data_IF_163793768199
#
_entry.id   IF_163793768199
#
_cell.length_a   1.000
_cell.length_b   1.000
_cell.length_c   1.000
_cell.angle_alpha   90.00
_cell.angle_beta   90.00
_cell.angle_gamma   90.00
#
_symmetry.space_group_name_H-M   'P 1'
#
loop_
_entity.id
_entity.type
_entity.pdbx_description
1 polymer ?
#
# COMPACT_ATOMS: atom_id res chain seq x y z
N UNK A 1 15.61 43.89 -1.25
CA UNK A 1 14.14 43.93 -2.09
C UNK A 1 13.79 42.55 -1.06
N UNK A 2 13.37 42.34 -0.80
CA UNK A 2 13.58 40.56 0.00
C UNK A 2 11.49 40.41 -0.12
N UNK A 3 11.39 39.26 -1.06
CA UNK A 3 10.17 38.84 -0.67
C UNK A 3 9.72 37.31 -0.30
N UNK A 4 10.03 37.09 1.37
CA UNK A 4 9.60 36.23 1.63
C UNK A 4 7.70 36.30 1.91
N UNK A 5 7.27 35.62 0.59
CA UNK A 5 5.64 34.95 1.52
C UNK A 5 6.15 33.70 2.76
N UNK A 6 5.39 34.06 3.56
CA UNK A 6 4.89 33.34 4.66
C UNK A 6 3.38 32.45 4.84
N UNK A 7 3.51 31.42 4.43
CA UNK A 7 2.31 30.36 4.27
C UNK A 7 1.70 30.64 5.42
N UNK A 8 0.51 31.19 6.39
CA UNK A 8 0.00 31.17 7.36
C UNK A 8 -1.37 29.69 6.90
N UNK A 9 -1.14 29.25 8.64
CA UNK A 9 -2.32 28.11 8.35
C UNK A 9 -2.86 28.24 9.99
N UNK A 10 -4.62 27.38 9.55
CA UNK A 10 -5.31 28.12 10.37
C UNK A 10 -5.01 27.04 11.51
N UNK A 11 -5.51 27.91 13.11
CA UNK A 11 -4.71 27.11 14.21
C UNK A 11 -6.03 25.56 15.00
N UNK A 12 -5.15 24.66 15.02
CA UNK A 12 -6.15 23.79 15.54
C UNK A 12 -6.51 24.00 16.95
N UNK A 13 -7.61 23.29 17.30
CA UNK A 13 -7.96 23.84 18.70
C UNK A 13 -7.21 23.01 19.88
N UNK A 14 -6.58 24.22 20.32
CA UNK A 14 -5.84 23.30 21.88
C UNK A 14 -7.29 23.40 23.13
N UNK A 15 -7.82 22.06 23.33
CA UNK A 15 -8.51 22.04 24.74
C UNK A 15 -7.40 22.62 25.80
N UNK A 16 -7.30 23.31 27.10
CA UNK A 16 -6.90 23.21 28.21
C UNK A 16 -7.61 21.99 28.93
N UNK A 17 -6.37 21.41 29.59
CA UNK A 17 -6.49 20.76 31.12
C UNK A 17 -6.23 21.51 32.40
N UNK A 18 -7.26 21.36 33.20
CA UNK A 18 -7.23 22.08 34.09
C UNK A 18 -8.51 21.02 35.13
N UNK A 19 -7.62 20.35 36.00
CA UNK A 19 -8.19 19.19 36.71
C UNK A 19 -9.13 19.69 38.12
N UNK A 20 -9.89 17.96 38.44
CA UNK A 20 -9.65 18.16 39.70
C UNK A 20 -10.85 16.91 40.06
N UNK A 21 -9.57 15.58 40.50
CA UNK A 21 -10.42 14.27 41.23
C UNK A 21 -11.69 14.10 41.27
N UNK A 22 -11.53 12.71 41.06
CA UNK A 22 -11.76 11.04 41.55
C UNK A 22 -13.34 11.56 41.94
N UNK A 23 -14.29 9.93 41.16
CA UNK A 23 -14.91 9.33 42.13
C UNK A 23 -14.94 8.30 41.37
N UNK A 24 -14.71 6.60 42.14
CA UNK A 24 -15.08 5.32 41.49
C UNK A 24 -16.83 5.67 41.75
N UNK A 25 -16.73 4.18 40.32
CA UNK A 25 -18.19 3.69 40.52
C UNK A 25 -17.66 2.68 39.42
N UNK A 26 -18.28 1.37 39.30
CA UNK A 26 -18.44 0.18 38.00
C UNK A 26 -19.44 0.35 37.83
N UNK A 27 -19.27 -0.54 36.33
CA UNK A 27 -20.24 -1.03 35.88
C UNK A 27 -19.71 -1.31 34.10
N UNK A 28 -19.84 -3.00 34.19
CA UNK A 28 -19.08 -3.60 33.32
C UNK A 28 -20.51 -3.77 32.13
N UNK A 29 -19.64 -3.02 30.77
CA UNK A 29 -20.39 -3.58 29.69
C UNK A 29 -19.73 -3.54 28.00
N UNK A 30 -18.83 -4.48 27.80
CA UNK A 30 -19.90 -4.93 26.67
C UNK A 30 -19.15 -4.02 25.50
N UNK A 31 -18.31 -4.47 24.59
CA UNK A 31 -18.56 -3.92 23.54
C UNK A 31 -19.27 -4.65 22.55
N UNK A 32 -20.02 -3.03 21.56
CA UNK A 32 -20.86 -3.14 20.41
C UNK A 32 -20.47 -2.11 19.34
N UNK A 33 -19.94 -2.33 18.42
CA UNK A 33 -19.75 -1.86 17.16
C UNK A 33 -20.89 -0.73 16.52
N UNK A 34 -20.67 0.43 17.03
CA UNK A 34 -22.23 1.50 15.87
C UNK A 34 -20.98 1.93 14.87
N UNK A 35 -21.15 0.91 13.87
CA UNK A 35 -21.00 1.27 12.48
C UNK A 35 -22.30 2.48 12.06
N UNK A 36 -22.37 3.56 11.82
CA UNK A 36 -23.41 4.60 11.56
C UNK A 36 -23.16 3.83 9.82
N UNK A 37 -24.17 2.97 9.13
CA UNK A 37 -24.56 2.77 7.90
C UNK A 37 -25.65 3.82 7.89
N UNK A 38 -25.67 4.55 7.33
CA UNK A 38 -26.75 5.36 6.29
C UNK A 38 -27.71 4.58 5.88
N UNK A 39 -29.14 3.84 6.58
CA UNK A 39 -29.45 3.35 6.14
C UNK A 39 -30.90 4.46 5.10
N UNK A 40 -30.41 5.12 3.50
CA UNK A 40 -31.29 5.63 3.18
C UNK A 40 -33.21 4.54 3.40
N UNK A 41 -33.40 5.18 4.17
CA UNK A 41 -34.60 4.61 4.03
C UNK A 41 -35.60 4.60 3.19
N UNK A 42 -35.37 3.57 2.21
CA UNK A 42 -36.56 3.52 1.56
C UNK A 42 -37.80 2.86 2.11
N UNK A 43 -38.47 4.24 2.62
CA UNK A 43 -39.90 4.17 2.93
C UNK A 43 -40.58 3.65 1.60
N UNK A 44 -40.61 2.57 1.50
CA UNK A 44 -41.79 1.97 0.64
C UNK A 44 -42.98 2.17 1.75
N UNK A 45 -43.48 3.63 1.75
CA UNK A 45 -45.13 3.31 2.30
C UNK A 45 -45.96 2.25 2.40
N UNK A 46 -45.72 1.48 3.28
CA UNK A 46 -46.48 0.31 4.06
C UNK A 46 -48.20 0.94 3.92
N UNK A 47 -48.92 1.18 3.00
CA UNK A 47 -49.83 1.75 2.94
C UNK A 47 -50.84 1.07 3.60
N UNK A 48 -51.22 1.86 5.05
CA UNK A 48 -51.81 1.84 6.47
C UNK A 48 -53.15 0.88 5.99
N UNK A 49 -53.16 -0.58 6.22
CA UNK A 49 -53.91 -1.45 6.24
C UNK A 49 -55.28 -0.62 6.96
N UNK A 50 -56.11 0.18 5.77
CA UNK A 50 -57.16 0.73 5.91
C UNK A 50 -58.11 -0.48 6.55
N UNK A 51 -58.14 -0.37 8.18
CA UNK A 51 -59.37 -0.85 8.27
C UNK A 51 -60.37 -0.63 8.21
N UNK A 52 -61.20 -1.25 6.34
CA UNK A 52 -62.13 -1.28 6.04
C UNK A 52 -62.66 -1.75 7.18
N UNK A 53 -63.44 -1.29 8.33
CA UNK A 53 -64.51 -1.52 9.21
C UNK A 53 -65.74 -1.60 8.39
N UNK A 54 -66.51 -3.19 7.74
CA UNK A 54 -67.83 -3.12 6.48
C UNK A 54 -68.61 -2.94 7.94
N UNK A 55 -68.21 -1.37 8.13
CA UNK A 55 -70.10 -0.84 8.90
C UNK A 55 -70.54 -0.46 7.88
N UNK A 56 -71.92 -0.97 7.90
CA UNK A 56 -72.90 -0.51 7.11
C UNK A 56 -72.99 -0.81 5.22
N UNK A 57 -72.81 -2.22 4.91
CA UNK A 57 -73.28 -2.25 3.57
C UNK A 57 -75.13 -2.00 3.89
N UNK A 58 -75.78 -1.06 3.95
CA UNK A 58 -77.37 -0.97 3.96
C UNK A 58 -77.45 -1.78 3.09
N UNK A 59 -78.23 -2.73 2.71
CA UNK A 59 -79.47 -3.56 1.59
C UNK A 59 -80.63 -2.10 1.20
N UNK A 60 -79.75 -1.37 0.50
CA UNK A 60 -80.73 -0.17 -0.58
C UNK A 60 -81.91 -0.87 -1.39
N UNK A 61 -81.04 -2.46 -1.64
CA UNK A 61 -82.12 -2.76 -2.56
C UNK A 61 -82.91 -4.02 -2.63
N UNK A 62 -83.05 -4.80 -1.49
CA UNK A 62 -83.95 -5.50 -1.31
C UNK A 62 -84.43 -5.61 0.29
N UNK A 63 -85.35 -5.16 0.43
CA UNK A 63 -85.99 -5.11 2.47
C UNK A 63 -85.42 -6.07 3.33
N UNK A 64 -85.24 -5.57 4.36
CA UNK A 64 -85.05 -6.12 5.36
C UNK A 64 -85.41 -7.42 6.20
N UNK A 65 -84.79 -8.55 4.96
CA UNK A 65 -85.41 -10.36 5.07
C UNK A 65 -85.59 -10.79 3.52
N UNK A 66 -84.41 -9.68 2.58
CA UNK A 66 -84.46 -10.67 1.22
C UNK A 66 -83.08 -10.77 0.77
N UNK A 67 -82.23 -11.47 1.44
CA UNK A 67 -80.69 -11.87 0.57
C UNK A 67 -80.98 -13.09 0.49
N UNK A 68 -80.56 -12.99 -1.29
CA UNK A 68 -80.35 -13.59 -1.80
C UNK A 68 -79.72 -15.17 -1.32
N UNK A 69 -80.29 -16.28 -1.70
CA UNK A 69 -79.71 -17.42 -0.46
C UNK A 69 -78.11 -18.10 -1.25
N UNK A 70 -77.67 -17.73 -2.82
CA UNK A 70 -76.56 -17.85 -2.86
C UNK A 70 -75.83 -16.86 -2.37
N UNK A 71 -76.27 -15.59 -1.98
CA UNK A 71 -75.09 -14.89 -1.67
C UNK A 71 -74.71 -14.85 0.20
N UNK A 72 -75.60 -15.97 0.58
CA UNK A 72 -75.86 -16.43 2.29
C UNK A 72 -74.55 -17.57 1.92
N UNK A 73 -74.69 -18.68 0.92
CA UNK A 73 -73.92 -19.79 1.25
C UNK A 73 -72.56 -19.10 0.78
N UNK A 74 -72.30 -18.62 -0.18
CA UNK A 74 -71.02 -17.51 -0.30
C UNK A 74 -70.32 -17.36 0.96
N UNK A 75 -71.24 -16.33 1.64
CA UNK A 75 -70.77 -15.77 2.82
C UNK A 75 -70.57 -16.41 3.94
N UNK A 76 -71.01 -17.77 3.71
CA UNK A 76 -70.31 -18.79 4.95
C UNK A 76 -69.39 -19.35 4.19
N UNK A 77 -69.26 -19.73 3.30
CA UNK A 77 -67.74 -20.30 2.29
C UNK A 77 -66.75 -20.00 2.88
N UNK A 78 -67.13 -18.20 3.11
CA UNK A 78 -65.70 -17.53 2.68
C UNK A 78 -65.30 -17.31 4.70
N UNK A 79 -66.57 -17.51 5.17
CA UNK A 79 -66.20 -17.25 6.82
C UNK A 79 -65.60 -18.47 6.90
N UNK A 80 -65.79 -19.78 6.62
CA UNK A 80 -64.79 -21.27 7.03
C UNK A 80 -64.09 -20.99 6.89
N UNK A 81 -63.94 -20.90 5.30
CA UNK A 81 -62.75 -21.26 4.31
C UNK A 81 -61.59 -20.06 5.16
N UNK A 82 -61.75 -19.11 5.20
CA UNK A 82 -60.79 -17.83 6.12
C UNK A 82 -60.37 -18.20 7.63
N UNK A 83 -61.21 -18.83 8.45
CA UNK A 83 -61.35 -19.30 9.62
C UNK A 83 -60.21 -20.26 9.84
N UNK A 84 -59.86 -21.55 8.60
CA UNK A 84 -59.16 -22.45 8.73
C UNK A 84 -57.91 -22.27 7.89
N UNK A 85 -57.45 -20.85 7.85
CA UNK A 85 -56.10 -20.46 7.13
C UNK A 85 -55.86 -19.58 8.60
N UNK A 86 -54.31 -19.87 8.85
CA UNK A 86 -53.84 -19.49 9.99
C UNK A 86 -52.98 -18.01 9.63
N UNK A 87 -53.47 -17.31 10.35
CA UNK A 87 -52.69 -16.02 10.42
C UNK A 87 -50.79 -15.24 10.09
N UNK A 88 -50.83 -16.60 10.78
CA UNK A 88 -49.31 -17.43 11.17
C UNK A 88 -48.46 -17.55 9.42
N UNK A 89 -49.03 -18.05 8.71
CA UNK A 89 -48.42 -18.50 7.60
C UNK A 89 -47.80 -17.03 6.79
N UNK A 90 -46.76 -17.96 5.93
CA UNK A 90 -46.52 -16.54 5.12
C UNK A 90 -46.58 -16.64 3.64
N UNK A 91 -48.08 -17.30 3.22
CA UNK A 91 -48.64 -17.17 2.26
C UNK A 91 -50.01 -16.77 2.59
N UNK A 92 -50.12 -16.35 3.86
CA UNK A 92 -51.59 -15.82 3.99
C UNK A 92 -52.11 -15.20 3.08
N UNK A 93 -51.78 -14.13 2.64
CA UNK A 93 -52.02 -13.38 1.57
C UNK A 93 -52.30 -13.61 0.11
N UNK A 94 -51.32 -14.69 -0.36
CA UNK A 94 -52.05 -15.72 -0.82
C UNK A 94 -53.11 -16.77 -1.08
N UNK A 95 -53.60 -17.30 -0.05
CA UNK A 95 -54.43 -18.02 0.19
C UNK A 95 -55.56 -17.33 0.98
N UNK A 96 -55.64 -16.47 0.86
CA UNK A 96 -56.56 -15.59 1.22
C UNK A 96 -57.53 -14.64 -0.11
N UNK A 97 -56.08 -14.91 -0.83
CA UNK A 97 -56.74 -14.51 -2.12
C UNK A 97 -57.57 -15.40 -2.87
N UNK A 98 -56.81 -16.47 -2.77
CA UNK A 98 -57.61 -17.69 -3.40
C UNK A 98 -58.69 -18.39 -3.13
N UNK A 99 -59.21 -18.01 -1.79
CA UNK A 99 -60.67 -18.33 -1.15
C UNK A 99 -61.58 -17.48 -2.02
N UNK A 100 -61.17 -16.08 -2.04
CA UNK A 100 -61.79 -14.59 -2.45
C UNK A 100 -62.42 -15.33 -3.88
N UNK A 101 -60.99 -15.54 -4.43
CA UNK A 101 -61.29 -16.40 -6.06
C UNK A 101 -61.88 -17.55 -6.47
N UNK A 102 -61.88 -18.91 -5.48
CA UNK A 102 -62.69 -19.42 -6.14
C UNK A 102 -64.48 -19.27 -5.29
N UNK A 103 -64.39 -18.23 -4.70
CA UNK A 103 -65.57 -17.62 -4.43
C UNK A 103 -66.49 -17.18 -4.95
N UNK A 104 -65.67 -16.12 -5.73
CA UNK A 104 -65.68 -15.28 -7.05
C UNK A 104 -66.41 -15.94 -8.51
N UNK A 105 -65.32 -17.19 -8.39
CA UNK A 105 -65.64 -18.21 -9.86
C UNK A 105 -67.16 -18.93 -9.28
N UNK A 106 -67.71 -19.37 -7.95
CA UNK A 106 -68.93 -19.85 -8.23
C UNK A 106 -69.56 -19.15 -8.24
N UNK A 107 -69.69 -17.61 -7.98
CA UNK A 107 -70.66 -16.18 -8.05
C UNK A 107 -70.52 -16.28 -9.69
N UNK A 108 -69.81 -15.82 -10.29
CA UNK A 108 -69.77 -15.51 -11.44
C UNK A 108 -70.53 -17.13 -12.75
N UNK A 109 -70.30 -18.38 -12.08
CA UNK A 109 -71.16 -19.59 -12.52
C UNK A 109 -72.74 -19.21 -12.33
N UNK A 110 -73.02 -19.11 -11.23
CA UNK A 110 -74.45 -18.78 -10.72
C UNK A 110 -75.11 -17.44 -11.81
N UNK A 111 -74.32 -16.22 -12.50
CA UNK A 111 -74.86 -15.24 -13.45
C UNK A 111 -74.83 -15.55 -14.84
N UNK A 112 -75.28 -16.50 -15.11
CA UNK A 112 -75.41 -17.02 -16.89
C UNK A 112 -75.46 -15.27 -17.68
N UNK A 113 -76.46 -14.63 -17.25
CA UNK A 113 -76.38 -13.67 -18.36
C UNK A 113 -75.35 -12.37 -18.07
N UNK A 114 -74.77 -12.34 -17.08
CA UNK A 114 -73.54 -11.49 -17.25
C UNK A 114 -72.30 -12.10 -17.31
N UNK A 115 -71.98 -13.68 -17.46
CA UNK A 115 -70.75 -14.66 -17.08
C UNK A 115 -69.75 -13.57 -18.20
N UNK A 116 -70.01 -13.30 -19.38
CA UNK A 116 -69.11 -13.23 -20.20
C UNK A 116 -68.82 -12.07 -19.82
N UNK A 117 -68.98 -11.09 -19.42
CA UNK A 117 -68.91 -9.78 -18.63
C UNK A 117 -67.76 -9.60 -17.77
N UNK A 118 -68.33 -10.46 -16.49
CA UNK A 118 -67.81 -10.91 -15.04
C UNK A 118 -66.50 -11.68 -15.45
N UNK A 119 -65.84 -12.90 -16.20
CA UNK A 119 -65.36 -13.36 -16.64
C UNK A 119 -63.98 -12.72 -17.45
N UNK A 120 -64.47 -11.87 -18.54
CA UNK A 120 -63.58 -11.08 -18.98
C UNK A 120 -62.74 -10.15 -17.98
N UNK A 121 -63.76 -9.66 -16.94
CA UNK A 121 -63.08 -8.57 -15.81
C UNK A 121 -62.17 -9.38 -15.10
N UNK A 122 -62.67 -10.81 -14.55
CA UNK A 122 -61.52 -11.60 -14.06
C UNK A 122 -60.38 -11.87 -14.39
N UNK A 123 -60.32 -12.08 -15.84
CA UNK A 123 -59.55 -12.70 -16.77
C UNK A 123 -58.39 -11.50 -16.78
N UNK A 124 -58.68 -9.88 -16.88
CA UNK A 124 -58.07 -9.01 -17.27
C UNK A 124 -56.86 -8.87 -15.17
N UNK A 125 -57.65 -9.15 -14.00
CA UNK A 125 -57.36 -8.97 -12.97
C UNK A 125 -56.39 -10.40 -12.81
N UNK A 126 -56.94 -11.44 -12.77
CA UNK A 126 -55.94 -12.56 -12.57
C UNK A 126 -54.71 -12.82 -13.81
N UNK A 127 -54.59 -11.86 -15.04
CA UNK A 127 -53.43 -11.56 -15.61
C UNK A 127 -52.59 -10.47 -14.84
N UNK A 128 -53.12 -9.76 -14.36
CA UNK A 128 -52.27 -8.96 -13.85
C UNK A 128 -51.63 -8.97 -12.82
N UNK A 129 -52.15 -9.74 -12.30
CA UNK A 129 -52.00 -10.85 -10.69
C UNK A 129 -50.49 -11.06 -11.03
N UNK A 130 -50.69 -11.93 -12.11
CA UNK A 130 -49.79 -13.58 -12.87
C UNK A 130 -48.59 -12.70 -13.16
N UNK A 131 -48.77 -11.68 -13.97
CA UNK A 131 -47.17 -10.91 -14.48
C UNK A 131 -46.66 -10.26 -12.97
N UNK A 132 -47.36 -9.95 -12.14
CA UNK A 132 -46.80 -9.32 -10.91
C UNK A 132 -45.88 -10.59 -9.97
N UNK A 133 -46.60 -11.61 -9.97
CA UNK A 133 -46.01 -12.98 -9.65
C UNK A 133 -44.74 -13.19 -10.43
N UNK A 134 -44.81 -13.20 -11.72
CA UNK A 134 -43.43 -13.15 -12.69
C UNK A 134 -42.40 -12.39 -12.01
N UNK A 135 -43.01 -11.19 -12.16
CA UNK A 135 -42.10 -10.00 -11.71
C UNK A 135 -41.19 -10.23 -10.10
N UNK A 136 -42.03 -10.30 -8.92
CA UNK A 136 -41.39 -10.90 -8.02
C UNK A 136 -40.42 -12.33 -8.03
N UNK A 137 -40.98 -13.18 -8.94
CA UNK A 137 -39.99 -14.39 -9.20
C UNK A 137 -38.90 -14.12 -9.72
N UNK A 138 -38.83 -13.17 -10.63
CA UNK A 138 -37.55 -12.61 -11.49
C UNK A 138 -36.48 -11.58 -10.81
N UNK A 139 -36.98 -10.81 -9.70
CA UNK A 139 -36.33 -10.16 -8.56
C UNK A 139 -35.74 -10.90 -7.36
N UNK A 140 -36.21 -12.40 -7.42
CA UNK A 140 -35.57 -13.25 -6.27
C UNK A 140 -34.03 -13.58 -6.77
N UNK A 141 -33.73 -13.89 -7.60
CA UNK A 141 -32.31 -14.31 -8.38
C UNK A 141 -31.50 -12.80 -8.09
N UNK A 142 -31.86 -12.05 -8.56
CA UNK A 142 -31.40 -10.66 -8.26
C UNK A 142 -30.94 -10.14 -7.24
N UNK A 143 -31.85 -10.39 -6.01
CA UNK A 143 -31.58 -10.01 -4.89
C UNK A 143 -30.61 -11.26 -4.38
N UNK A 144 -30.25 -12.10 -4.64
CA UNK A 144 -29.32 -13.69 -4.04
C UNK A 144 -27.68 -13.03 -4.67
N UNK A 145 -28.07 -12.55 -6.02
CA UNK A 145 -26.61 -12.31 -7.06
C UNK A 145 -26.12 -10.48 -6.54
N UNK A 146 -26.86 -10.14 -6.00
CA UNK A 146 -26.67 -8.78 -5.16
C UNK A 146 -25.68 -9.17 -3.57
N UNK A 147 -26.51 -9.63 -2.83
CA UNK A 147 -25.69 -10.47 -1.63
C UNK A 147 -24.51 -10.95 -1.97
N UNK A 148 -24.08 -11.77 -3.15
CA UNK A 148 -22.78 -12.11 -3.13
C UNK A 148 -22.06 -11.71 -3.37
N UNK A 149 -22.38 -10.57 -4.32
CA UNK A 149 -21.33 -9.63 -4.67
C UNK A 149 -21.41 -8.69 -3.68
N UNK A 150 -22.32 -8.31 -2.64
CA UNK A 150 -21.96 -7.40 -1.50
C UNK A 150 -20.30 -8.53 -0.81
N UNK A 151 -21.12 -9.81 -0.23
CA UNK A 151 -20.25 -10.39 0.55
C UNK A 151 -18.64 -10.66 -0.08
N UNK A 152 -18.62 -10.47 -1.43
CA UNK A 152 -17.01 -10.46 -2.74
C UNK A 152 -16.61 -9.64 -2.09
N UNK A 153 -17.39 -8.27 -2.48
CA UNK A 153 -16.69 -6.64 -2.05
C UNK A 153 -16.10 -6.40 -0.90
N UNK A 154 -16.84 -7.26 0.36
CA UNK A 154 -16.31 -6.97 1.83
C UNK A 154 -15.49 -7.84 2.05
N UNK A 155 -15.12 -9.09 1.53
CA UNK A 155 -14.61 -9.96 1.46
C UNK A 155 -13.05 -9.33 1.22
N UNK A 156 -12.62 -8.53 -0.40
CA UNK A 156 -11.57 -8.28 -0.75
C UNK A 156 -11.31 -6.79 0.22
N UNK A 157 -12.23 -6.47 0.35
CA UNK A 157 -11.78 -4.88 1.03
C UNK A 157 -11.37 -5.65 2.50
N UNK A 158 -11.94 -6.28 3.23
CA UNK A 158 -10.90 -7.03 4.38
C UNK A 158 -10.06 -7.68 4.40
N UNK A 159 -9.70 -8.32 3.09
CA UNK A 159 -8.49 -8.99 2.67
C UNK A 159 -7.14 -7.63 2.99
N UNK A 160 -7.51 -6.67 2.12
CA UNK A 160 -6.75 -5.65 1.64
C UNK A 160 -6.23 -4.77 2.73
N UNK A 161 -7.58 -4.58 3.56
CA UNK A 161 -7.20 -4.40 5.19
C UNK A 161 -6.48 -4.75 6.39
N UNK A 162 -6.36 -6.52 5.75
CA UNK A 162 -5.69 -7.43 6.61
C UNK A 162 -3.99 -6.85 5.99
N UNK A 163 -3.86 -6.88 4.93
CA UNK A 163 -2.57 -6.96 3.84
C UNK A 163 -1.38 -5.57 4.59
N UNK A 164 -2.51 -4.20 4.14
CA UNK A 164 -1.82 -3.04 4.36
C UNK A 164 -1.49 -3.27 6.05
N UNK A 165 -2.74 -3.35 6.76
CA UNK A 165 -2.33 -3.55 8.66
C UNK A 165 -0.82 -4.13 8.60
N UNK A 166 -0.69 -5.64 7.67
CA UNK A 166 0.12 -6.35 8.11
C UNK A 166 1.69 -5.46 7.64
N UNK A 167 1.61 -4.94 7.03
CA UNK A 167 2.71 -3.82 5.68
C UNK A 167 3.22 -3.12 6.80
N UNK A 168 1.80 -2.81 7.92
CA UNK A 168 1.97 -0.91 8.31
C UNK A 168 2.92 -1.77 9.47
N UNK A 169 2.69 -2.73 10.21
CA UNK A 169 3.21 -3.30 11.17
C UNK A 169 4.73 -3.71 11.22
N UNK A 170 4.61 -4.18 10.01
CA UNK A 170 6.27 -4.61 9.36
C UNK A 170 7.58 -3.54 9.13
N UNK A 171 6.70 -2.18 8.02
CA UNK A 171 7.27 -0.74 8.34
C UNK A 171 7.84 -0.05 10.17
N UNK A 172 6.80 -0.43 10.47
CA UNK A 172 6.98 -0.01 12.22
C UNK A 172 8.43 -0.33 12.80
N UNK A 173 8.03 -1.72 12.87
CA UNK A 173 9.48 -2.69 13.20
C UNK A 173 10.58 -2.37 12.80
N UNK A 174 10.76 -2.36 10.94
CA UNK A 174 11.90 -1.84 10.63
C UNK A 174 12.50 -0.39 10.66
N UNK A 175 11.13 0.71 10.91
CA UNK A 175 11.15 1.78 11.16
C UNK A 175 12.35 1.83 12.44
N UNK A 176 11.73 1.00 13.83
CA UNK A 176 12.62 0.79 15.13
C UNK A 176 13.46 0.24 15.09
N UNK A 177 14.17 -0.50 14.33
CA UNK A 177 14.96 -1.31 14.67
C UNK A 177 16.27 -0.18 13.84
N UNK A 178 15.89 0.38 12.63
CA UNK A 178 16.82 1.31 11.72
C UNK A 178 16.94 2.43 13.22
N UNK A 179 16.12 3.14 13.89
CA UNK A 179 16.51 3.72 14.81
C UNK A 179 16.99 3.20 15.70
N UNK A 180 17.15 2.46 16.08
CA UNK A 180 18.27 1.80 17.36
C UNK A 180 19.37 1.80 16.55
N UNK A 181 19.45 1.13 15.47
CA UNK A 181 20.35 0.76 14.59
C UNK A 181 21.54 2.77 14.63
N UNK A 182 20.72 3.51 14.25
CA UNK A 182 21.05 5.20 14.38
C UNK A 182 21.56 5.54 15.44
N UNK A 183 20.95 5.41 16.33
CA UNK A 183 21.49 5.29 17.94
C UNK A 183 22.52 4.77 18.17
N UNK A 184 22.64 3.59 18.09
CA UNK A 184 23.94 3.15 18.36
C UNK A 184 25.73 3.35 17.68
N UNK A 185 25.11 3.75 16.04
CA UNK A 185 26.01 4.26 15.18
C UNK A 185 26.41 5.69 15.88
N UNK A 186 25.44 6.37 16.67
CA UNK A 186 26.17 7.98 16.46
C UNK A 186 26.29 7.99 18.24
N UNK A 187 26.45 6.63 19.18
CA UNK A 187 27.20 6.41 20.23
C UNK A 187 28.34 6.00 19.97
N UNK A 188 28.83 5.23 18.80
CA UNK A 188 30.17 4.32 17.99
C UNK A 188 31.05 5.84 17.56
N UNK A 189 30.25 6.63 17.41
CA UNK A 189 30.84 7.96 16.30
C UNK A 189 31.24 8.67 17.64
N UNK A 190 30.34 9.11 18.66
CA UNK A 190 30.88 9.93 20.33
C UNK A 190 31.83 9.02 20.56
N UNK A 191 32.00 7.98 20.94
CA UNK A 191 32.88 7.29 21.28
C UNK A 191 34.43 7.37 20.53
N UNK A 192 34.27 7.44 19.42
CA UNK A 192 35.31 7.66 18.79
C UNK A 192 36.13 8.67 18.63
N UNK A 193 35.26 10.31 18.60
CA UNK A 193 35.20 11.02 18.57
C UNK A 193 35.66 11.80 20.38
N UNK A 194 35.73 11.34 21.14
CA UNK A 194 36.78 11.06 22.34
C UNK A 194 37.87 10.75 22.75
N UNK A 195 37.84 9.48 21.45
CA UNK A 195 39.13 8.84 21.75
C UNK A 195 40.22 9.71 20.54
N UNK A 196 39.65 10.39 19.64
CA UNK A 196 40.26 11.30 18.30
C UNK A 196 40.99 12.53 19.67
N UNK A 197 39.82 12.96 20.37
CA UNK A 197 40.45 14.21 20.72
C UNK A 197 41.03 13.90 21.92
N UNK A 198 41.27 12.99 22.89
CA UNK A 198 42.30 12.54 23.42
C UNK A 198 43.53 12.18 23.19
N UNK A 199 43.54 11.70 21.89
CA UNK A 199 44.67 11.08 21.55
C UNK A 199 45.38 12.28 20.73
N UNK A 200 44.65 13.59 20.20
CA UNK A 200 44.77 15.55 19.89
C UNK A 200 45.61 15.55 21.02
N UNK A 201 44.97 15.33 22.20
CA UNK A 201 45.90 16.13 23.35
C UNK A 201 47.39 15.66 23.74
N UNK A 202 46.89 14.12 23.74
CA UNK A 202 48.37 13.45 24.12
C UNK A 202 49.44 13.65 23.32
N UNK A 203 48.90 13.94 21.94
CA UNK A 203 50.16 14.18 20.63
C UNK A 203 50.90 15.92 20.92
N UNK A 204 49.69 16.81 21.57
CA UNK A 204 49.88 18.00 21.68
C UNK A 204 50.98 18.47 22.92
N UNK A 205 50.40 18.09 24.01
CA UNK A 205 51.28 17.27 24.86
C UNK A 205 52.86 16.52 24.81
N UNK A 206 53.11 15.96 23.96
CA UNK A 206 54.19 15.51 23.50
C UNK A 206 54.75 16.11 22.47
N UNK A 207 54.70 17.07 22.05
CA UNK A 207 54.93 17.75 21.12
C UNK A 207 55.53 19.46 22.02
N UNK A 208 54.67 19.49 22.88
CA UNK A 208 55.30 20.85 24.10
C UNK A 208 56.72 20.04 24.67
N UNK A 209 56.08 19.00 25.16
CA UNK A 209 57.34 18.20 26.02
C UNK A 209 58.63 18.11 25.32
N UNK A 210 58.69 17.76 23.86
CA UNK A 210 59.85 17.86 22.99
C UNK A 210 60.06 19.15 22.81
N UNK A 211 59.68 20.45 22.45
CA UNK A 211 59.92 21.63 22.60
C UNK A 211 61.31 22.51 23.46
N UNK A 212 60.24 21.65 24.87
CA UNK A 212 60.73 22.46 25.97
C UNK A 212 61.89 21.43 26.76
N UNK A 213 62.20 20.74 26.16
CA UNK A 213 63.60 19.39 26.22
C UNK A 213 64.70 20.13 24.97
N UNK A 214 63.89 20.45 23.86
CA UNK A 214 64.94 20.72 22.88
C UNK A 214 65.32 22.15 23.40
N UNK A 215 64.70 23.34 24.07
CA UNK A 215 65.15 24.44 24.21
C UNK A 215 65.46 24.50 25.33
N UNK A 216 65.66 23.54 26.48
CA UNK A 216 66.81 23.27 27.17
C UNK A 216 67.82 22.99 26.72
N UNK A 217 68.13 21.47 25.82
CA UNK A 217 69.13 21.45 25.17
C UNK A 217 70.24 22.44 24.62
N UNK A 218 69.00 23.50 24.12
CA UNK A 218 69.75 24.58 23.34
C UNK A 218 69.95 25.69 24.29
N UNK A 219 69.42 25.50 25.53
CA UNK A 219 70.27 26.71 26.59
C UNK A 219 71.67 25.59 26.93
N UNK A 220 71.52 24.24 26.93
CA UNK A 220 72.57 23.78 28.26
C UNK A 220 73.93 24.10 26.64
N UNK A 221 73.72 23.80 25.50
CA UNK A 221 74.41 23.60 24.37
C UNK A 221 75.19 25.25 24.54
N UNK A 222 74.86 26.57 24.69
CA UNK A 222 74.75 27.87 24.70
C UNK A 222 75.85 27.99 26.08
N UNK A 223 75.54 27.79 26.96
CA UNK A 223 76.32 27.38 28.35
C UNK A 223 77.41 26.80 28.17
N UNK A 224 77.26 25.34 27.15
CA UNK A 224 78.58 24.98 27.39
C UNK A 224 79.61 25.57 26.27
N UNK A 225 78.97 26.08 25.50
CA UNK A 225 79.95 26.93 24.40
C UNK A 225 80.56 27.99 24.88
N UNK A 226 79.59 28.79 25.86
CA UNK A 226 80.10 29.54 26.30
C UNK A 226 81.64 29.38 27.64
N UNK A 227 81.34 28.57 28.47
CA UNK A 227 82.61 27.66 28.91
C UNK A 227 83.54 27.38 27.97
N UNK A 228 83.09 26.76 27.26
CA UNK A 228 84.31 26.05 26.11
C UNK A 228 84.97 27.53 25.18
N UNK A 229 84.42 27.66 25.01
CA UNK A 229 84.70 29.29 24.42
C UNK A 229 85.85 29.99 25.23
N UNK A 230 85.61 30.52 26.23
CA UNK A 230 85.76 30.99 27.23
C UNK A 230 87.91 29.86 27.69
N UNK A 231 87.66 28.39 27.75
CA UNK A 231 88.64 27.77 27.74
C UNK A 231 89.48 27.41 26.61
N UNK A 232 88.86 27.53 25.30
CA UNK A 232 89.31 27.18 23.71
C UNK A 232 89.73 28.48 23.17
N UNK A 233 90.71 28.73 24.44
CA UNK A 233 91.81 29.47 23.11
C UNK A 233 92.97 28.82 22.79
N UNK A 234 92.84 27.42 23.03
CA UNK A 234 94.20 26.71 22.76
C UNK A 234 93.65 24.90 22.51
N UNK A 235 93.82 24.58 21.15
CA UNK A 235 94.41 23.17 20.65
C UNK A 235 93.26 22.63 20.12
N UNK A 236 93.21 21.91 19.29
CA UNK A 236 92.23 20.95 18.20
C UNK A 236 92.91 20.25 17.46
N UNK A 237 93.46 18.61 18.05
CA UNK A 237 94.35 17.85 17.15
C UNK A 237 93.55 16.89 16.37
N UNK A 238 93.66 16.76 15.18
CA UNK A 238 93.42 15.97 14.06
C UNK A 238 93.57 14.29 14.27
N UNK A 239 92.16 14.01 14.13
CA UNK A 239 92.43 12.15 14.67
C UNK A 239 92.29 11.65 13.67
N UNK A 240 92.63 10.34 12.71
CA UNK A 240 92.78 9.61 11.78
C UNK A 240 91.52 8.69 11.70
N UNK A 241 91.45 8.84 10.55
CA UNK A 241 89.95 8.05 9.87
C UNK A 241 90.90 6.63 10.06
N UNK A 242 90.84 5.83 10.21
CA UNK A 242 90.72 4.24 10.13
C UNK A 242 89.07 3.58 10.28
N UNK A 243 88.02 3.99 10.85
CA UNK A 243 86.70 3.78 10.96
C UNK A 243 86.00 3.83 9.64
N UNK A 244 86.34 4.76 8.95
CA UNK A 244 85.66 4.85 7.34
C UNK A 244 85.17 3.62 6.68
N UNK A 245 86.73 2.93 6.18
CA UNK A 245 86.90 1.60 5.77
C UNK A 245 85.74 0.70 6.06
N UNK A 246 85.67 0.25 7.65
CA UNK A 246 84.61 -0.25 8.05
C UNK A 246 83.09 0.04 7.50
N UNK A 247 82.78 1.48 7.91
CA UNK A 247 81.28 1.63 7.87
C UNK A 247 81.33 1.48 6.32
N UNK A 248 81.89 1.73 5.05
CA UNK A 248 81.43 1.58 3.64
C UNK A 248 81.25 0.23 3.09
N UNK A 249 82.23 -0.85 4.17
CA UNK A 249 81.26 -2.16 3.89
C UNK A 249 80.10 -2.28 4.15
N UNK A 250 79.96 -2.10 5.67
CA UNK A 250 78.70 -2.31 6.44
C UNK A 250 77.11 -1.54 5.24
N UNK A 251 77.82 0.04 5.13
CA UNK A 251 77.36 0.14 4.24
C UNK A 251 76.31 0.00 3.15
N UNK A 252 77.52 -0.55 1.94
CA UNK A 252 77.43 -1.85 0.90
C UNK A 252 76.51 -2.87 1.42
N UNK A 253 76.67 -3.67 2.26
CA UNK A 253 75.82 -4.72 3.28
C UNK A 253 74.44 -4.56 3.21
N UNK A 254 74.38 -3.22 3.88
CA UNK A 254 73.03 -2.46 3.99
C UNK A 254 71.89 -2.33 2.68
N UNK A 255 72.88 -2.18 2.12
CA UNK A 255 72.07 -1.71 0.33
C UNK A 255 71.99 -3.10 -0.50
N UNK A 256 72.89 -3.90 -0.57
CA UNK A 256 72.48 -5.61 -1.05
C UNK A 256 71.35 -5.76 -0.32
N UNK A 257 70.62 -5.79 1.34
CA UNK A 257 69.47 -6.28 1.67
C UNK A 257 68.60 -5.04 1.41
N UNK A 258 68.79 -4.16 1.24
CA UNK A 258 67.99 -3.11 0.77
C UNK A 258 67.34 -3.39 -0.58
N UNK A 259 68.08 -3.85 -1.27
CA UNK A 259 68.11 -3.94 -2.66
C UNK A 259 67.46 -5.43 -2.70
N UNK A 260 67.78 -6.41 -2.22
CA UNK A 260 67.02 -7.58 -2.05
C UNK A 260 65.81 -7.31 -1.19
N UNK A 261 65.57 -6.66 -0.42
CA UNK A 261 63.88 -6.32 -0.01
C UNK A 261 62.69 -5.48 -0.86
N UNK A 262 63.81 -4.60 -1.32
CA UNK A 262 63.11 -4.07 -2.50
C UNK A 262 62.80 -4.97 -3.82
N UNK A 263 63.36 -6.31 -4.11
CA UNK A 263 63.05 -6.92 -4.76
C UNK A 263 61.79 -7.69 -4.38
N UNK A 264 61.70 -8.35 -3.64
CA UNK A 264 60.73 -8.96 -2.43
C UNK A 264 59.59 -8.11 -2.37
N UNK A 265 59.56 -7.08 -1.75
CA UNK A 265 58.37 -6.29 -2.00
C UNK A 265 57.98 -5.78 -3.08
N UNK A 266 58.75 -5.68 -4.49
CA UNK A 266 58.10 -5.34 -6.04
C UNK A 266 56.99 -6.51 -6.29
N UNK A 267 56.74 -7.43 -6.36
CA UNK A 267 55.85 -8.28 -6.67
C UNK A 267 54.98 -8.25 -5.77
N UNK A 268 55.15 -8.31 -4.70
CA UNK A 268 54.09 -8.91 -3.59
C UNK A 268 53.17 -8.06 -3.01
N UNK A 269 52.37 -6.68 -3.08
CA UNK A 269 51.34 -5.94 -2.00
C UNK A 269 51.23 -4.93 -3.03
N UNK A 270 51.28 -4.58 -4.09
CA UNK A 270 49.86 -3.61 -4.69
C UNK A 270 49.58 -4.48 -6.36
N UNK A 271 50.66 -4.69 -7.44
CA UNK A 271 50.48 -5.32 -8.86
C UNK A 271 49.67 -6.25 -9.06
N UNK A 272 50.34 -7.48 -8.15
CA UNK A 272 49.46 -8.57 -7.94
C UNK A 272 47.84 -8.96 -7.77
N UNK A 273 47.47 -7.61 -6.80
CA UNK A 273 46.16 -7.81 -5.86
C UNK A 273 45.21 -7.61 -7.27
N UNK A 274 45.74 -5.76 -7.35
CA UNK A 274 45.50 -5.32 -8.84
C UNK A 274 44.90 -5.76 -10.06
N UNK A 275 45.86 -6.83 -10.54
CA UNK A 275 45.92 -8.03 -11.61
C UNK A 275 44.51 -8.74 -11.48
N UNK A 276 44.85 -9.02 -10.04
CA UNK A 276 43.67 -10.10 -9.92
C UNK A 276 42.32 -9.96 -9.20
N UNK A 277 41.79 -8.39 -8.78
CA UNK A 277 41.11 -7.56 -8.93
C UNK A 277 40.57 -7.26 -10.07
N UNK A 278 41.81 -6.79 -11.29
CA UNK A 278 41.10 -6.54 -12.17
C UNK A 278 40.82 -7.62 -13.39
N UNK A 279 41.13 -8.55 -13.20
CA UNK A 279 40.61 -10.13 -14.05
C UNK A 279 38.85 -10.10 -13.40
N UNK A 280 38.92 -10.33 -11.72
CA UNK A 280 37.36 -10.62 -11.70
C UNK A 280 36.65 -9.64 -12.42
N UNK A 281 36.91 -8.11 -12.77
CA UNK A 281 36.20 -7.26 -12.69
C UNK A 281 35.72 -7.65 -14.27
N UNK A 282 36.73 -7.74 -15.11
CA UNK A 282 36.78 -8.13 -16.12
C UNK A 282 36.12 -9.09 -16.73
N UNK A 283 35.78 -10.32 -15.60
CA UNK A 283 34.72 -11.23 -15.97
C UNK A 283 33.92 -11.11 -15.03
N UNK A 284 33.03 -10.39 -14.17
CA UNK A 284 31.98 -9.86 -13.67
C UNK A 284 31.16 -8.98 -15.16
N UNK A 285 31.99 -8.18 -15.80
CA UNK A 285 31.49 -7.16 -16.84
C UNK A 285 31.31 -8.31 -18.08
N UNK A 286 31.66 -9.58 -18.38
CA UNK A 286 31.50 -10.40 -19.03
C UNK A 286 29.96 -10.89 -18.88
N UNK A 287 30.28 -11.42 -17.67
CA UNK A 287 28.78 -11.93 -16.71
C UNK A 287 27.26 -10.95 -16.95
N UNK A 288 27.67 -9.69 -16.45
CA UNK A 288 26.55 -8.85 -17.00
C UNK A 288 26.19 -8.50 -17.92
N UNK A 289 26.92 -8.67 -19.28
CA UNK A 289 26.92 -8.36 -20.73
C UNK A 289 25.88 -9.99 -21.03
N UNK A 290 26.65 -11.15 -20.89
CA UNK A 290 25.39 -12.20 -21.02
C UNK A 290 24.27 -12.35 -20.68
N UNK A 291 23.96 -11.80 -19.27
CA UNK A 291 22.40 -11.93 -18.31
C UNK A 291 21.89 -10.66 -18.94
N UNK A 292 22.53 -9.47 -19.69
CA UNK A 292 21.92 -8.41 -20.00
C UNK A 292 21.26 -8.96 -21.72
N UNK A 293 21.80 -10.16 -22.43
CA UNK A 293 21.66 -10.70 -23.52
C UNK A 293 20.55 -11.21 -23.29
N UNK A 294 20.66 -11.96 -22.05
CA UNK A 294 19.53 -13.55 -21.49
C UNK A 294 18.25 -12.28 -21.33
N UNK A 295 18.31 -11.41 -20.98
CA UNK A 295 17.27 -10.44 -20.39
C UNK A 295 16.13 -10.10 -21.56
N UNK A 296 16.93 -9.53 -22.35
CA UNK A 296 16.74 -8.97 -23.82
C UNK A 296 15.89 -10.00 -24.97
N UNK A 297 16.86 -11.38 -24.43
CA UNK A 297 15.97 -12.25 -25.31
C UNK A 297 14.58 -12.80 -24.83
N UNK A 298 14.57 -13.07 -23.26
CA UNK A 298 13.59 -13.51 -22.36
C UNK A 298 12.19 -11.82 -22.88
N UNK A 299 12.82 -11.30 -22.58
CA UNK A 299 12.11 -9.46 -22.99
C UNK A 299 10.89 -10.06 -24.66
N UNK A 300 12.03 -10.29 -25.32
CA UNK A 300 11.15 -10.38 -26.79
C UNK A 300 10.60 -11.57 -27.10
N UNK A 301 10.83 -12.54 -26.19
CA UNK A 301 9.71 -13.79 -26.04
C UNK A 301 8.70 -13.50 -25.63
N UNK A 302 8.68 -12.88 -24.41
CA UNK A 302 7.57 -12.34 -23.58
C UNK A 302 6.77 -11.28 -24.33
N UNK A 303 7.43 -10.22 -24.96
CA UNK A 303 6.64 -9.75 -25.82
C UNK A 303 6.18 -10.42 -27.03
N UNK A 304 6.79 -11.23 -27.42
CA UNK A 304 5.71 -12.38 -28.99
C UNK A 304 4.53 -12.68 -28.23
N UNK A 305 4.93 -13.40 -26.86
CA UNK A 305 4.06 -14.13 -26.32
C UNK A 305 2.76 -13.10 -25.74
N UNK A 306 3.27 -12.04 -25.46
CA UNK A 306 2.15 -11.05 -25.43
C UNK A 306 1.03 -10.60 -26.69
N UNK A 307 1.84 -10.58 -27.72
CA UNK A 307 1.47 -10.04 -28.97
C UNK A 307 0.36 -11.52 -29.62
N UNK A 308 1.11 -12.89 -29.40
CA UNK A 308 0.47 -14.20 -29.53
C UNK A 308 -1.58 -13.84 -28.62
N UNK A 309 -1.03 -13.64 -27.66
CA UNK A 309 -2.17 -13.26 -26.73
C UNK A 309 -3.55 -12.44 -27.08
N UNK A 310 -2.64 -11.11 -27.80
CA UNK A 310 -3.77 -10.19 -27.78
C UNK A 310 -4.49 -10.85 -29.58
N UNK A 311 -3.63 -10.78 -29.87
CA UNK A 311 -4.03 -11.74 -31.66
C UNK A 311 -5.20 -12.75 -31.52
N UNK A 312 -4.93 -14.06 -30.46
CA UNK A 312 -5.56 -14.71 -30.05
C UNK A 312 -7.02 -14.47 -29.47
N UNK A 313 -6.97 -12.91 -28.58
CA UNK A 313 -8.06 -12.41 -28.59
C UNK A 313 -8.83 -11.27 -29.23
N UNK A 314 -8.25 -11.39 -30.20
CA UNK A 314 -8.73 -10.45 -31.59
C UNK A 314 -9.32 -11.40 -32.40
N UNK A 315 -9.37 -12.93 -32.34
CA UNK A 315 -10.49 -13.34 -33.27
C UNK A 315 -11.86 -13.20 -32.04
N UNK A 316 -12.54 -12.36 -32.43
CA UNK A 316 -14.37 -12.41 -32.59
C UNK A 316 -14.51 -13.78 -33.86
N UNK A 317 -15.22 -14.80 -33.22
CA UNK A 317 -16.10 -15.41 -33.18
C UNK A 317 -16.92 -14.59 -34.51
N UNK A 318 -16.71 -14.55 -35.56
CA UNK A 318 -17.11 -13.50 -36.87
C UNK A 318 -17.77 -15.14 -37.96
N UNK A 319 -18.94 -15.28 -37.52
CA UNK A 319 -19.89 -15.26 -38.58
C UNK A 319 -20.87 -14.54 -38.02
N UNK A 320 -21.33 -14.06 -39.01
CA UNK A 320 -22.78 -13.14 -39.48
C UNK A 320 -22.75 -11.68 -39.11
N UNK A 321 -22.29 -10.81 -40.60
CA UNK A 321 -22.93 -9.58 -40.50
C UNK A 321 -23.46 -8.60 -39.42
N UNK A 322 -22.92 -7.60 -40.42
CA UNK A 322 -24.04 -6.25 -40.69
C UNK A 322 -23.65 -5.01 -39.89
N UNK A 323 -23.23 -3.85 -41.22
CA UNK A 323 -23.41 -2.25 -41.64
C UNK A 323 -23.19 -1.38 -40.66
N UNK A 324 -22.56 -0.20 -41.24
CA UNK A 324 -22.65 1.23 -40.94
C UNK A 324 -21.62 1.72 -39.82
N UNK A 325 -21.07 2.91 -40.36
CA UNK A 325 -20.31 3.72 -40.27
C UNK A 325 -20.42 4.52 -39.14
N UNK A 326 -19.11 4.83 -38.53
CA UNK A 326 -19.10 6.49 -38.34
C UNK A 326 -17.12 6.70 -37.67
N UNK A 327 -16.84 7.30 -39.36
CA UNK A 327 -15.92 8.55 -38.55
C UNK A 327 -14.59 7.65 -37.68
N UNK A 328 -13.25 8.71 -38.63
CA UNK A 328 -12.13 8.66 -37.89
C UNK A 328 -12.04 10.64 -37.22
N UNK A 329 -11.27 10.30 -36.20
CA UNK A 329 -10.89 11.55 -35.31
C UNK A 329 -9.43 11.06 -35.20
N UNK A 330 -9.11 11.75 -35.38
CA UNK A 330 -7.20 12.18 -35.34
C UNK A 330 -7.19 12.32 -33.80
N UNK A 331 -6.00 11.59 -33.30
CA UNK A 331 -4.89 12.92 -32.36
C UNK A 331 -3.38 11.84 -32.30
N UNK A 332 -2.59 12.28 -32.46
CA UNK A 332 -0.83 12.11 -33.03
C UNK A 332 -0.51 11.87 -31.39
N UNK A 333 0.32 11.31 -30.93
CA UNK A 333 1.53 11.49 -30.24
C UNK A 333 2.63 10.64 -30.47
N UNK A 334 3.85 11.67 -30.50
CA UNK A 334 5.24 12.37 -30.91
C UNK A 334 5.89 11.21 -30.38
N UNK A 335 6.57 9.96 -31.39
CA UNK A 335 8.18 9.94 -31.28
C UNK A 335 9.11 10.84 -30.96
N UNK A 336 9.57 10.50 -29.84
CA UNK A 336 10.83 11.29 -29.66
C UNK A 336 12.43 10.25 -29.13
N UNK A 337 13.01 10.71 -29.67
CA UNK A 337 14.56 9.67 -30.48
C UNK A 337 15.37 10.06 -28.50
N UNK A 338 16.01 9.20 -27.97
CA UNK A 338 16.81 9.79 -26.71
C UNK A 338 18.60 9.65 -27.75
N UNK A 339 18.37 11.24 -27.88
CA UNK A 339 20.12 11.61 -28.69
C UNK A 339 20.70 12.33 -28.12
N UNK A 340 20.22 12.78 -26.76
CA UNK A 340 20.97 13.70 -25.88
C UNK A 340 21.83 13.44 -24.68
N UNK A 341 22.13 12.09 -24.40
CA UNK A 341 22.82 11.47 -23.49
C UNK A 341 24.21 11.36 -23.50
N UNK A 342 24.77 11.60 -24.23
CA UNK A 342 26.92 11.06 -24.86
C UNK A 342 27.00 12.15 -24.74
N UNK A 343 26.38 13.60 -24.51
CA UNK A 343 27.79 14.61 -24.34
C UNK A 343 27.85 15.26 -23.08
N UNK A 344 27.83 14.69 -21.71
CA UNK A 344 28.12 15.08 -20.70
C UNK A 344 29.20 14.37 -19.99
N UNK A 345 29.45 13.23 -20.46
CA UNK A 345 31.03 12.48 -19.79
C UNK A 345 32.49 13.11 -20.54
N UNK A 346 32.29 14.01 -21.01
CA UNK A 346 33.57 14.27 -22.29
C UNK A 346 34.18 15.75 -21.69
N UNK A 347 33.69 15.95 -20.86
CA UNK A 347 33.99 17.85 -20.24
C UNK A 347 34.80 18.10 -19.25
N UNK A 348 35.78 16.70 -18.06
CA UNK A 348 35.90 17.21 -16.89
C UNK A 348 37.32 16.90 -17.28
N UNK A 349 38.00 16.60 -18.30
CA UNK A 349 39.67 16.59 -18.15
C UNK A 349 39.91 17.88 -19.15
N UNK A 350 40.69 19.24 -19.04
CA UNK A 350 41.53 19.40 -19.32
C UNK A 350 41.25 20.49 -18.34
N UNK A 351 41.76 21.07 -17.48
CA UNK A 351 42.63 22.58 -16.91
C UNK A 351 43.50 22.54 -15.73
N UNK A 352 44.64 22.50 -16.07
CA UNK A 352 46.17 22.64 -15.58
C UNK A 352 45.80 24.49 -16.31
#
# INVERSE_FOLDING_TARGET
MSLHKTITLPPLIQTEEQGVQQNTSELKVQTSEETHESAADFYVERQSTTKFCWSGCSYLYAGPGRKPELLRQLERHVNVELCAISAQEPKFEELKLQVYRNVFDQFISAFTTYQPLLCTIKKEYDNIIAGQQEEIQKLAPLRSQLRLVKEECERKIRAQWREQHTEIEMLKREKQQLQEDVQSMKETEKNMQTVVDRLQSELSQQYLQYREEHDARQLLIRQLNDLTGASVTNTRPAVQNTDFQGLELELEACREELSRIKAEYWDAVPQHDWDALQQTHQRTVLQLKTLQGDFKLIKSEYDTLLELHKSGNLQPKNQVSTSVQTEVHVDEEQETKPEQLNKLINLQDHKE
#
